data_IF_653488086132
#
_entry.id   IF_653488086132
#
_cell.length_a   1.000
_cell.length_b   1.000
_cell.length_c   1.000
_cell.angle_alpha   90.00
_cell.angle_beta   90.00
_cell.angle_gamma   90.00
#
_symmetry.space_group_name_H-M   'P 1'
#
loop_
_entity.id
_entity.type
_entity.pdbx_description
1 polymer ?
#
# COMPACT_ATOMS: atom_id res chain seq x y z
N UNK A 1 -21.65 -2.79 -4.59
CA UNK A 1 -21.22 -2.15 -3.01
C UNK A 1 -20.59 -3.15 -2.29
N UNK A 2 -21.54 -4.35 -1.98
CA UNK A 2 -21.53 -5.24 -1.03
C UNK A 2 -20.16 -5.99 -2.10
N UNK A 3 -20.23 -7.45 -3.13
CA UNK A 3 -19.30 -7.99 -3.24
C UNK A 3 -18.03 -7.59 -3.56
N UNK A 4 -17.90 -6.08 -3.98
CA UNK A 4 -16.72 -5.80 -3.91
C UNK A 4 -15.98 -5.17 -2.56
N UNK A 5 -16.69 -4.85 -1.68
CA UNK A 5 -16.00 -5.12 -0.20
C UNK A 5 -16.08 -6.40 0.39
N UNK A 6 -16.35 -7.42 0.14
CA UNK A 6 -16.00 -8.65 0.08
C UNK A 6 -14.95 -9.73 -0.17
N UNK A 7 -14.53 -9.00 -1.83
CA UNK A 7 -13.61 -9.10 -2.25
C UNK A 7 -11.89 -8.48 -1.47
N UNK A 8 -12.42 -7.33 -1.47
CA UNK A 8 -10.93 -6.71 -1.01
C UNK A 8 -10.67 -7.14 0.82
N UNK A 9 -11.86 -7.39 0.91
CA UNK A 9 -11.30 -8.30 2.47
C UNK A 9 -10.52 -9.83 2.71
N UNK A 10 -11.51 -10.40 1.88
CA UNK A 10 -10.68 -11.54 1.33
C UNK A 10 -8.99 -11.39 0.93
N UNK A 11 -8.56 -10.42 -0.06
CA UNK A 11 -7.35 -9.73 -0.71
C UNK A 11 -6.72 -9.20 0.45
N UNK A 12 -7.36 -8.34 1.07
CA UNK A 12 -6.38 -8.09 2.29
C UNK A 12 -5.99 -8.79 3.67
N UNK A 13 -6.93 -10.07 3.94
CA UNK A 13 -6.61 -11.17 4.63
C UNK A 13 -5.58 -12.17 4.19
N UNK A 14 -5.71 -12.32 2.42
CA UNK A 14 -4.63 -12.49 2.30
C UNK A 14 -2.87 -12.30 2.59
N UNK A 15 -3.45 -10.40 2.50
CA UNK A 15 -1.79 -9.58 2.86
C UNK A 15 -1.47 -9.54 3.94
N UNK A 16 -2.55 -9.75 4.59
CA UNK A 16 -2.21 -10.01 6.72
C UNK A 16 -1.61 -11.53 6.75
N UNK A 17 -1.85 -12.22 5.96
CA UNK A 17 -1.42 -13.64 6.12
C UNK A 17 -0.19 -13.77 6.09
N UNK A 18 0.99 -12.91 5.03
CA UNK A 18 1.98 -12.31 4.38
C UNK A 18 2.71 -11.93 5.42
N UNK A 19 2.40 -11.20 5.76
CA UNK A 19 2.70 -10.11 6.70
C UNK A 19 2.90 -10.52 8.24
N UNK A 20 1.98 -11.40 8.70
CA UNK A 20 2.46 -12.40 9.44
C UNK A 20 3.79 -13.35 9.45
N UNK A 21 4.06 -13.66 8.06
CA UNK A 21 5.20 -14.48 8.16
C UNK A 21 6.40 -13.52 8.02
N UNK A 22 6.32 -12.69 7.69
CA UNK A 22 7.46 -11.56 7.85
C UNK A 22 6.85 -10.39 9.34
N UNK A 23 7.69 -10.71 10.09
CA UNK A 23 7.73 -9.87 11.60
C UNK A 23 8.70 -9.05 11.38
N UNK A 24 9.26 -8.17 10.65
CA UNK A 24 9.96 -6.89 10.47
C UNK A 24 9.22 -5.98 10.97
N UNK A 25 9.79 -4.91 12.14
CA UNK A 25 9.08 -4.32 12.86
C UNK A 25 8.31 -3.24 12.04
N UNK A 26 8.81 -2.86 10.93
CA UNK A 26 8.33 -1.96 10.22
C UNK A 26 7.95 -2.47 8.49
N UNK A 27 7.65 -3.54 8.20
CA UNK A 27 7.16 -4.18 7.03
C UNK A 27 5.35 -3.58 7.28
N UNK A 28 5.62 -2.73 6.16
CA UNK A 28 4.02 -2.57 5.45
C UNK A 28 4.05 -2.29 4.18
N UNK A 29 2.41 -2.94 4.01
CA UNK A 29 2.09 -2.97 2.29
C UNK A 29 1.01 -2.36 2.20
N UNK A 30 0.47 -1.91 1.34
CA UNK A 30 -0.47 -0.46 0.73
C UNK A 30 -0.57 -1.41 -0.72
N UNK A 31 -1.70 -1.64 -1.26
CA UNK A 31 -2.39 -1.35 -2.58
C UNK A 31 -3.41 -0.30 -2.65
N UNK A 32 -2.89 0.48 -3.77
CA UNK A 32 -3.57 1.69 -3.78
C UNK A 32 -3.95 1.85 -5.51
N UNK A 33 -5.20 1.80 -5.43
CA UNK A 33 -6.10 1.91 -6.81
C UNK A 33 -5.25 3.52 -7.48
N UNK A 34 -5.97 3.21 -8.94
CA UNK A 34 -5.43 4.36 -10.02
C UNK A 34 -5.94 5.74 -8.93
N UNK A 35 -6.96 5.97 -8.31
CA UNK A 35 -7.62 7.37 -7.81
C UNK A 35 -6.61 7.78 -6.20
N UNK A 36 -5.94 6.88 -6.32
CA UNK A 36 -5.51 7.24 -4.37
C UNK A 36 -5.48 6.67 -3.33
N UNK A 37 -6.87 5.48 -3.44
CA UNK A 37 -7.56 4.86 -2.65
C UNK A 37 -7.01 3.92 -2.10
N UNK A 38 -6.87 3.68 -0.99
CA UNK A 38 -6.10 2.56 -0.49
C UNK A 38 -7.40 1.09 -0.73
N UNK A 39 -6.75 -0.15 -1.38
CA UNK A 39 -7.63 -1.10 -1.90
C UNK A 39 -7.76 -2.73 -0.78
N UNK A 40 -6.39 -2.58 -0.57
CA UNK A 40 -5.47 -3.48 -0.12
C UNK A 40 -4.74 -2.92 1.33
N UNK A 41 -4.95 -3.63 2.66
CA UNK A 41 -3.72 -3.35 3.59
C UNK A 41 -3.98 -4.54 4.26
N UNK A 42 -2.98 -4.78 5.64
CA UNK A 42 -3.12 -5.66 6.83
C UNK A 42 -4.00 -5.26 7.25
N UNK A 43 -3.86 -4.07 8.31
CA UNK A 43 -5.13 -3.32 9.08
C UNK A 43 -6.51 -2.59 8.04
N UNK A 44 -7.62 -3.33 8.29
CA UNK A 44 -8.59 -3.29 7.57
C UNK A 44 -8.63 -2.04 7.86
N UNK A 45 -8.71 -1.07 8.91
CA UNK A 45 -8.79 0.67 9.34
C UNK A 45 -8.53 1.55 8.03
N UNK A 46 -7.69 0.95 7.12
CA UNK A 46 -7.23 2.00 6.21
C UNK A 46 -7.36 1.36 5.05
N UNK A 47 -8.70 0.78 4.95
CA UNK A 47 -9.13 0.42 3.41
C UNK A 47 -9.78 1.59 3.30
N UNK A 48 -9.72 2.15 1.95
CA UNK A 48 -10.89 2.80 1.32
C UNK A 48 -10.26 4.60 1.63
N UNK A 49 -9.24 4.65 2.57
CA UNK A 49 -8.36 5.82 2.90
C UNK A 49 -7.64 6.19 1.56
N UNK A 50 -7.88 7.59 1.46
CA UNK A 50 -6.79 8.47 0.52
C UNK A 50 -5.11 8.52 1.04
N UNK A 51 -4.44 7.85 0.33
CA UNK A 51 -3.37 7.40 0.55
C UNK A 51 -2.67 8.48 0.62
N UNK A 52 -2.69 9.56 0.05
CA UNK A 52 -2.20 10.91 0.11
C UNK A 52 -2.48 11.90 1.55
N UNK A 53 -3.10 11.07 1.93
CA UNK A 53 -3.23 11.88 3.74
C UNK A 53 -2.75 10.43 4.69
N UNK A 54 -2.18 9.93 4.51
CA UNK A 54 -1.00 8.84 4.58
C UNK A 54 0.30 9.04 4.34
N UNK A 55 0.59 9.02 3.24
CA UNK A 55 2.41 9.76 3.17
C UNK A 55 1.78 10.12 1.93
N UNK A 56 1.69 11.37 1.47
CA UNK A 56 1.51 12.32 0.20
C UNK A 56 3.23 12.31 -0.45
N UNK A 57 4.09 12.20 -0.14
CA UNK A 57 5.69 12.25 -0.69
C UNK A 57 5.74 10.57 -1.53
N UNK A 58 5.26 9.46 -1.42
CA UNK A 58 4.83 8.33 -1.27
C UNK A 58 3.98 8.08 -2.62
N UNK A 59 2.66 8.62 -2.23
CA UNK A 59 2.00 9.47 -2.81
C UNK A 59 2.16 9.29 -4.32
N UNK A 60 2.90 10.89 -4.05
CA UNK A 60 3.51 10.76 -5.55
C UNK A 60 4.17 10.69 -6.70
N UNK A 61 4.91 9.19 -5.18
CA UNK A 61 5.93 8.01 -6.52
C UNK A 61 4.94 7.43 -6.78
N UNK A 62 4.16 6.37 -6.36
CA UNK A 62 3.25 5.65 -6.72
C UNK A 62 2.20 6.08 -8.01
N UNK A 63 1.79 7.20 -7.52
CA UNK A 63 0.53 7.39 -8.46
C UNK A 63 1.24 8.29 -10.05
N UNK A 64 2.33 8.73 -9.66
CA UNK A 64 2.74 9.31 -11.47
C UNK A 64 3.40 8.21 -11.83
N UNK A 65 3.51 7.35 -11.33
CA UNK A 65 3.67 5.92 -12.57
C UNK A 65 5.43 5.55 -11.96
N UNK A 66 5.91 6.27 -10.89
CA UNK A 66 7.27 5.41 -10.29
C UNK A 66 7.23 3.89 -10.19
N UNK A 67 8.56 3.69 -10.55
CA UNK A 67 8.72 1.54 -10.05
C UNK A 67 9.74 1.67 -10.16
N UNK A 68 10.20 1.16 -8.75
CA UNK A 68 11.92 0.45 -8.09
C UNK A 68 11.84 0.60 -6.86
N UNK A 69 12.94 1.32 -6.29
CA UNK A 69 13.30 1.45 -4.62
C UNK A 69 13.61 2.71 -4.15
N UNK A 70 12.85 3.23 -3.59
CA UNK A 70 12.84 4.85 -2.73
C UNK A 70 13.35 4.42 -1.48
N UNK A 71 14.71 5.36 -0.90
CA UNK A 71 14.79 5.37 0.59
C UNK A 71 14.43 6.50 0.93
N UNK A 72 13.37 6.99 1.92
CA UNK A 72 12.32 8.22 2.45
C UNK A 72 12.40 7.71 3.84
N UNK A 73 12.08 9.10 4.55
CA UNK A 73 11.45 9.01 5.59
C UNK A 73 9.77 8.90 6.14
N UNK A 74 9.45 8.17 6.77
CA UNK A 74 7.57 7.94 6.49
C UNK A 74 7.84 9.29 7.32
N UNK A 75 6.18 9.34 7.81
CA UNK A 75 5.30 10.49 8.31
C UNK A 75 5.88 10.50 9.34
N UNK A 76 6.32 9.77 10.55
CA UNK A 76 7.41 9.69 11.63
C UNK A 76 8.41 10.20 12.05
N UNK A 77 9.36 10.19 10.80
CA UNK A 77 10.36 10.97 10.75
C UNK A 77 11.18 9.29 10.18
N UNK A 78 10.94 8.30 10.29
CA UNK A 78 11.90 7.16 10.47
C UNK A 78 12.31 6.98 8.36
N UNK A 79 13.03 6.67 8.63
CA UNK A 79 13.95 6.42 7.42
C UNK A 79 12.97 4.71 6.89
N UNK A 80 12.54 4.37 5.82
CA UNK A 80 12.08 3.31 5.23
C UNK A 80 12.73 3.14 3.84
N UNK A 81 12.87 2.25 3.54
CA UNK A 81 13.47 1.31 2.00
C UNK A 81 11.85 1.27 1.55
N UNK A 82 11.02 1.70 0.65
CA UNK A 82 10.09 1.39 -0.48
C UNK A 82 10.26 0.81 -1.21
N UNK A 83 9.78 0.01 -1.58
CA UNK A 83 9.42 -0.57 -2.93
C UNK A 83 7.98 -0.34 -3.93
N UNK A 84 8.06 -0.23 -4.84
CA UNK A 84 6.83 0.14 -5.60
C UNK A 84 7.29 -0.53 -7.07
N UNK A 85 5.45 -0.72 -7.36
CA UNK A 85 5.14 -1.68 -8.63
C UNK A 85 4.23 -1.42 -9.15
N UNK A 86 3.19 -1.86 -10.63
CA UNK A 86 2.18 -1.51 -11.24
C UNK A 86 1.65 -2.03 -11.54
N UNK A 87 0.48 -2.53 -11.14
CA UNK A 87 -0.24 -3.82 -11.92
C UNK A 87 -0.58 -3.17 -13.59
N UNK A 88 -0.47 -3.69 -14.48
CA UNK A 88 -0.12 -2.88 -16.08
C UNK A 88 -1.71 -2.82 -15.90
N UNK A 89 -2.90 -3.52 -16.07
CA UNK A 89 -4.26 -3.55 -16.52
C UNK A 89 -4.89 -3.04 -15.31
N UNK A 90 -4.99 -2.75 -14.36
CA UNK A 90 -5.83 -1.76 -13.35
C UNK A 90 -5.19 -0.69 -13.35
N UNK A 91 -3.78 -0.29 -13.17
CA UNK A 91 -3.40 0.84 -12.64
C UNK A 91 -3.10 1.16 -11.54
N UNK A 92 -3.13 0.02 -10.60
CA UNK A 92 -3.00 -0.17 -9.05
C UNK A 92 -1.87 0.23 -9.13
N UNK A 93 -1.01 0.76 -7.59
CA UNK A 93 0.04 0.44 -7.40
C UNK A 93 0.49 -0.38 -5.97
N UNK A 94 1.57 -1.41 -6.23
CA UNK A 94 2.01 -1.94 -4.79
C UNK A 94 2.83 -1.00 -4.43
N UNK A 95 2.90 -1.34 -2.51
CA UNK A 95 3.87 -0.27 -2.29
C UNK A 95 4.19 -1.34 -0.86
N UNK A 96 6.03 -1.53 -0.75
CA UNK A 96 6.13 -2.14 0.29
C UNK A 96 7.05 -1.46 1.13
N UNK A 97 6.87 -0.94 2.42
CA UNK A 97 8.21 -0.61 3.20
C UNK A 97 9.04 -1.99 3.85
N UNK A 98 10.01 -1.59 4.37
CA UNK A 98 10.84 -2.55 5.43
C UNK A 98 12.07 -1.59 5.71
#
# INVERSE_FOLDING_TARGET
LVATNIRLQSFSDTLNSIAVEYPFDDFGIYIVDAAGNVIAHPETADLLKDFYLIDPALADQALNGFEGNIIQENPQGIENLYSITRIPITGWSVIVSR
#
